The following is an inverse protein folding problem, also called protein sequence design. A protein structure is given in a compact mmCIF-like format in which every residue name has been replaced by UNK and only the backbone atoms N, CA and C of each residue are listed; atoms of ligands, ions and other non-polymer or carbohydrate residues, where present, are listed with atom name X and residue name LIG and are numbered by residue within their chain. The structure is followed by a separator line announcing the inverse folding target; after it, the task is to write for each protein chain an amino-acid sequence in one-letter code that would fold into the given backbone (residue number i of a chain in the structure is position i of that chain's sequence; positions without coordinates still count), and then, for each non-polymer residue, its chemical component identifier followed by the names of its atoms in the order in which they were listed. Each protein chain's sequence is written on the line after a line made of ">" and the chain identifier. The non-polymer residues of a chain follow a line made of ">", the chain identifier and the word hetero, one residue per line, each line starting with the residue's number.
data_IF_261322607632
#
_entry.id   IF_261322607632
#
_cell.length_a   1.000
_cell.length_b   1.000
_cell.length_c   1.000
_cell.angle_alpha   90.00
_cell.angle_beta   90.00
_cell.angle_gamma   90.00
#
_symmetry.space_group_name_H-M   'P 1'
#
loop_
_entity.id
_entity.type
_entity.pdbx_description
1 polymer ?
#
# COMPACT_ATOMS: atom_id res chain seq x y z
N UNK A 1 -7.65 21.26 -9.32
CA UNK A 1 -7.34 20.17 -8.12
C UNK A 1 -6.24 19.50 -8.63
N UNK A 2 -5.06 20.32 -7.68
CA UNK A 2 -3.91 19.37 -7.73
C UNK A 2 -3.90 18.07 -7.80
N UNK A 3 -3.22 17.35 -8.69
CA UNK A 3 -3.10 15.67 -7.89
C UNK A 3 -1.81 15.73 -7.52
N UNK A 4 -1.42 15.97 -6.51
CA UNK A 4 -0.63 15.13 -5.20
C UNK A 4 -0.27 14.16 -5.18
N UNK A 5 0.77 13.51 -6.03
CA UNK A 5 1.72 12.61 -5.54
C UNK A 5 2.04 12.64 -4.40
N UNK A 6 2.03 10.78 -3.92
CA UNK A 6 2.21 10.94 -1.80
C UNK A 6 0.68 11.65 -0.93
N UNK A 7 -0.24 11.54 -1.29
CA UNK A 7 -1.26 11.68 -0.65
C UNK A 7 -1.70 10.42 -0.27
N UNK A 8 -2.26 10.70 0.79
CA UNK A 8 -3.29 9.32 1.67
C UNK A 8 -4.40 8.89 0.42
N UNK A 9 -4.06 7.85 0.24
CA UNK A 9 -5.07 6.70 -0.84
C UNK A 9 -5.57 5.75 -0.46
N UNK A 10 -4.74 5.04 0.37
CA UNK A 10 -4.74 3.65 1.33
C UNK A 10 -5.81 3.47 2.11
N UNK A 11 -6.97 2.72 2.40
CA UNK A 11 -7.78 2.19 3.22
C UNK A 11 -6.66 1.42 4.26
N UNK A 12 -7.13 1.25 5.51
CA UNK A 12 -6.50 0.31 6.57
C UNK A 12 -6.62 -1.18 5.95
N UNK A 13 -7.77 -1.65 5.39
CA UNK A 13 -8.22 -3.08 4.90
C UNK A 13 -6.97 -3.47 4.08
N UNK A 14 -7.02 -2.10 2.77
CA UNK A 14 -6.13 -2.37 1.92
C UNK A 14 -4.52 -2.35 2.40
N UNK A 15 -3.99 -1.60 3.11
CA UNK A 15 -2.64 -1.78 4.25
C UNK A 15 -2.26 -2.99 4.88
N UNK A 16 -3.29 -3.61 5.03
CA UNK A 16 -3.71 -4.60 6.34
C UNK A 16 -2.96 -6.11 5.49
N UNK A 17 -4.00 -5.83 4.37
CA UNK A 17 -4.14 -7.10 3.51
C UNK A 17 -2.62 -6.84 2.08
N UNK A 18 -2.44 -5.56 2.13
CA UNK A 18 -0.90 -6.02 1.12
C UNK A 18 0.49 -6.38 2.53
N UNK A 19 0.11 -5.67 3.38
CA UNK A 19 1.15 -6.01 4.42
C UNK A 19 1.37 -7.96 5.04
N UNK A 20 0.25 -7.79 5.15
CA UNK A 20 0.26 -9.64 4.80
C UNK A 20 0.49 -10.47 3.87
N UNK A 21 0.48 -10.17 2.61
CA UNK A 21 0.97 -10.45 1.28
C UNK A 21 2.56 -10.43 1.20
N UNK A 22 2.96 -9.06 1.58
CA UNK A 22 4.02 -8.77 1.47
C UNK A 22 4.90 -9.76 2.42
N UNK A 23 4.60 -9.79 3.93
CA UNK A 23 5.64 -10.89 4.57
C UNK A 23 5.39 -11.90 4.25
N UNK A 24 4.13 -12.63 3.83
CA UNK A 24 3.63 -14.15 3.42
C UNK A 24 4.75 -14.06 2.06
N UNK A 25 5.11 -13.41 1.06
CA UNK A 25 5.73 -13.60 0.19
C UNK A 25 7.71 -13.62 0.58
N UNK A 26 7.81 -12.53 1.36
CA UNK A 26 8.89 -12.27 1.74
C UNK A 26 9.63 -13.65 2.94
N UNK A 27 8.91 -14.01 3.47
CA UNK A 27 8.91 -15.39 3.85
C UNK A 27 9.03 -16.07 2.99
N UNK A 28 8.33 -16.43 1.72
CA UNK A 28 8.27 -17.86 1.07
C UNK A 28 9.63 -17.73 0.26
N UNK A 29 9.90 -16.66 0.02
CA UNK A 29 11.68 -16.49 -0.64
C UNK A 29 12.19 -16.40 0.61
N UNK A 30 12.49 -16.12 1.99
CA UNK A 30 13.58 -16.20 2.77
C UNK A 30 13.91 -18.11 3.11
N UNK A 31 12.52 -18.31 3.02
CA UNK A 31 12.78 -19.94 3.53
C UNK A 31 13.22 -20.38 1.77
N UNK A 32 13.20 -20.40 0.92
CA UNK A 32 13.61 -20.82 -0.29
C UNK A 32 12.56 -21.94 -0.99
N UNK A 33 11.40 -21.17 -0.59
CA UNK A 33 10.04 -22.20 -1.41
C UNK A 33 9.85 -21.39 -2.73
N UNK A 34 10.98 -20.41 -3.50
CA UNK A 34 10.88 -20.31 -4.29
C UNK A 34 12.51 -19.52 -4.77
N UNK A 35 12.62 -20.24 -5.90
CA UNK A 35 13.95 -20.37 -6.36
C UNK A 35 14.63 -19.38 -8.02
N UNK A 36 15.16 -19.21 -8.02
CA UNK A 36 15.88 -18.95 -9.60
C UNK A 36 15.56 -17.42 -9.84
N UNK A 37 15.16 -16.71 -10.67
CA UNK A 37 15.32 -15.39 -11.33
C UNK A 37 13.65 -14.76 -10.81
N UNK A 38 12.66 -15.95 -9.97
CA UNK A 38 11.25 -16.17 -10.03
C UNK A 38 11.71 -15.53 -8.43
N UNK A 39 11.87 -16.22 -7.33
CA UNK A 39 12.72 -15.54 -6.20
C UNK A 39 12.85 -13.81 -5.89
N UNK A 40 13.99 -13.28 -6.96
CA UNK A 40 14.29 -12.17 -6.69
C UNK A 40 13.01 -11.29 -7.20
N UNK A 41 12.23 -11.73 -8.14
CA UNK A 41 11.05 -10.77 -8.82
C UNK A 41 9.93 -11.10 -7.38
N UNK A 42 9.84 -11.65 -6.80
CA UNK A 42 9.17 -11.99 -5.14
C UNK A 42 9.43 -11.04 -4.31
N UNK A 43 10.92 -10.81 -3.86
CA UNK A 43 11.09 -10.58 -3.09
C UNK A 43 10.88 -9.01 -3.43
N UNK A 44 11.74 -8.50 -4.54
CA UNK A 44 11.03 -6.90 -4.68
C UNK A 44 9.96 -6.64 -4.55
N UNK A 45 8.73 -7.41 -5.30
CA UNK A 45 7.75 -6.97 -5.06
C UNK A 45 7.29 -7.32 -3.95
N UNK A 46 7.54 -7.78 -2.69
CA UNK A 46 7.02 -8.30 -1.48
C UNK A 46 7.82 -6.74 -0.83
N UNK A 47 8.89 -6.40 -0.85
CA UNK A 47 9.19 -5.28 -0.42
C UNK A 47 8.69 -3.83 -0.71
N UNK A 48 8.19 -3.91 -1.86
CA UNK A 48 7.84 -2.54 -2.55
C UNK A 48 5.93 -2.54 -1.99
N UNK A 49 5.72 -4.29 -1.62
CA UNK A 49 4.26 -3.39 -1.21
C UNK A 49 4.45 -3.63 0.30
N UNK A 50 5.33 -4.10 1.18
CA UNK A 50 5.39 -3.27 2.65
C UNK A 50 5.85 -2.17 3.06
N UNK A 51 6.90 -1.71 1.86
CA UNK A 51 6.94 -0.27 1.67
C UNK A 51 6.20 0.98 1.59
N UNK A 52 5.13 0.48 0.67
CA UNK A 52 3.68 0.59 -0.01
C UNK A 52 2.85 0.88 1.47
N UNK A 53 2.42 0.19 1.88
CA UNK A 53 1.68 -0.52 3.05
C UNK A 53 2.01 0.32 4.12
N UNK A 54 3.25 1.03 4.19
CA UNK A 54 3.81 2.20 5.29
C UNK A 54 3.86 3.59 4.83
N UNK A 55 4.00 4.07 3.49
CA UNK A 55 3.68 4.81 3.01
C UNK A 55 2.02 5.57 2.72
N UNK A 56 1.19 4.48 3.07
CA UNK A 56 -0.31 5.08 3.32
C UNK A 56 -0.59 5.36 1.98
N UNK A 57 -0.18 5.51 1.08
CA UNK A 57 0.01 6.28 -1.08
C UNK A 57 0.67 4.54 -1.58
N UNK A 58 -0.31 4.56 -2.39
CA UNK A 58 -0.02 4.15 -3.34
C UNK A 58 0.04 4.97 -5.02
N UNK A 59 1.28 5.12 -5.45
CA UNK A 59 1.09 6.21 -6.78
C UNK A 59 0.33 5.51 -7.51
N UNK A 60 -0.14 4.77 -8.17
CA UNK A 60 -0.53 3.80 -9.03
C UNK A 60 -2.26 4.30 -8.94
N UNK A 61 -2.58 4.17 -7.82
CA UNK A 61 -3.89 5.26 -7.33
C UNK A 61 -4.85 6.12 -6.98
N UNK A 62 -3.26 6.82 -6.78
CA UNK A 62 -2.90 8.56 -6.94
C UNK A 62 -3.24 8.85 -8.87
N UNK A 63 -2.45 8.16 -9.69
CA UNK A 63 -2.65 8.67 -10.89
C UNK A 63 -4.22 7.98 -11.36
N UNK A 64 -4.54 7.20 -10.87
CA UNK A 64 -5.72 6.79 -11.81
C UNK A 64 -6.68 7.39 -10.26
N UNK A 65 -6.84 8.58 -9.60
CA UNK A 65 -7.59 9.15 -8.38
C UNK A 65 -8.56 8.05 -7.82
N UNK A 66 -8.14 7.04 -7.45
CA UNK A 66 -8.44 6.04 -6.44
C UNK A 66 -8.54 6.27 -4.90
N UNK A 67 -9.52 6.18 -4.34
CA UNK A 67 -9.25 6.10 -2.97
C UNK A 67 -9.80 4.75 -2.15
N UNK A 68 -9.43 4.09 -1.33
CA UNK A 68 -9.80 2.61 -0.94
C UNK A 68 -10.07 2.85 0.76
N UNK A 69 -10.31 4.12 1.04
CA UNK A 69 -10.24 4.52 2.15
C UNK A 69 -11.88 4.09 2.34
N UNK A 70 -12.77 3.96 3.79
CA UNK A 70 -14.17 4.07 4.37
C UNK A 70 -14.01 5.08 4.45
N UNK A 71 -15.82 5.60 4.45
CA UNK A 71 -16.50 6.91 5.17
C UNK A 71 -15.84 7.32 6.44
N UNK A 72 -15.70 5.71 7.45
CA UNK A 72 -14.83 6.34 8.71
C UNK A 72 -13.63 6.82 9.28
N UNK A 73 -12.93 6.45 8.46
CA UNK A 73 -11.37 6.27 8.47
C UNK A 73 -11.22 7.76 6.96
N UNK A 74 -12.47 7.88 6.48
CA UNK A 74 -12.41 9.64 6.10
C UNK A 74 -12.59 10.84 7.25
N UNK A 75 -13.61 10.77 7.83
CA UNK A 75 -14.09 11.72 8.94
C UNK A 75 -13.35 11.19 10.10
N UNK A 76 -12.45 10.32 10.71
CA UNK A 76 -11.11 10.01 11.38
C UNK A 76 -10.15 11.23 11.11
N UNK A 77 -9.86 10.90 9.90
CA UNK A 77 -8.83 11.61 8.86
C UNK A 77 -9.24 12.98 8.89
N UNK A 78 -10.21 13.56 8.39
CA UNK A 78 -10.60 14.99 8.78
C UNK A 78 -11.11 16.09 10.03
N UNK A 79 -11.19 14.31 11.44
CA UNK A 79 -11.14 14.79 12.60
C UNK A 79 -9.40 15.22 13.57
N UNK A 80 -8.75 14.33 12.53
CA UNK A 80 -7.17 14.08 12.71
C UNK A 80 -6.60 15.62 12.46
N UNK A 81 -7.07 16.55 10.98
CA UNK A 81 -6.42 17.27 10.48
C UNK A 81 -5.56 16.42 9.53
N UNK A 82 -5.38 15.38 8.96
CA UNK A 82 -4.57 14.40 8.13
C UNK A 82 -5.37 14.51 6.50
N UNK A 83 -4.75 15.34 5.91
CA UNK A 83 -4.58 15.57 4.59
C UNK A 83 -4.65 14.30 4.25
N UNK A 84 -5.54 13.85 2.76
CA UNK A 84 -6.06 12.79 1.75
C UNK A 84 -6.52 12.80 0.24
N UNK A 85 -6.44 12.11 0.11
CA UNK A 85 -6.70 12.14 -1.01
C UNK A 85 -8.54 12.32 -1.48
N UNK A 86 -9.19 13.72 -1.24
CA UNK A 86 -10.37 13.74 -1.65
C UNK A 86 -10.93 13.38 -3.11
N UNK A 87 -11.68 12.60 -3.94
CA UNK A 87 -12.29 12.21 -4.64
C UNK A 87 -12.92 13.69 -5.22
#
# INVERSE_FOLDING_TARGET
>A
MSKKLFQRNLGRTDRIIRLIIGVLALGAWYFGAVAGTIAIVIGVAAIMLIGTSAAASCPLNSVANINTMSQKEREENDAKGISYQKK
#
